data_IF_520528236058
#
_entry.id   IF_520528236058
#
_cell.length_a   1.000
_cell.length_b   1.000
_cell.length_c   1.000
_cell.angle_alpha   90.00
_cell.angle_beta   90.00
_cell.angle_gamma   90.00
#
_symmetry.space_group_name_H-M   'P 1'
#
loop_
_entity.id
_entity.type
_entity.pdbx_description
1 polymer ?
#
# COMPACT_ATOMS: atom_id res chain seq x y z
N UNK A 1 -28.07 -23.30 -22.12
CA UNK A 1 -27.20 -24.16 -20.66
C UNK A 1 -26.10 -23.08 -20.78
N UNK A 2 -26.21 -22.83 -19.18
CA UNK A 2 -25.03 -22.21 -17.90
C UNK A 2 -24.84 -20.63 -18.71
N UNK A 3 -25.32 -19.78 -18.57
CA UNK A 3 -25.54 -18.33 -18.42
C UNK A 3 -25.01 -17.85 -17.48
N UNK A 4 -23.16 -17.58 -17.67
CA UNK A 4 -22.59 -17.45 -15.74
C UNK A 4 -22.69 -15.99 -16.06
N UNK A 5 -23.52 -15.54 -15.46
CA UNK A 5 -23.68 -14.08 -14.61
C UNK A 5 -22.52 -14.11 -13.10
N UNK A 6 -21.64 -13.39 -13.53
CA UNK A 6 -20.33 -13.21 -12.49
C UNK A 6 -21.30 -11.60 -11.62
N UNK A 7 -21.79 -12.46 -10.78
CA UNK A 7 -22.47 -11.69 -9.84
C UNK A 7 -20.75 -11.16 -8.76
N UNK A 8 -20.76 -10.27 -8.70
CA UNK A 8 -19.19 -10.07 -7.70
C UNK A 8 -20.30 -9.28 -6.80
N UNK A 9 -20.76 -9.80 -5.92
CA UNK A 9 -21.85 -9.48 -4.79
C UNK A 9 -20.55 -8.79 -3.56
N UNK A 10 -20.87 -7.97 -3.31
CA UNK A 10 -20.76 -6.69 -2.62
C UNK A 10 -19.21 -6.21 -2.84
N UNK A 11 -19.03 -4.76 -2.72
CA UNK A 11 -18.41 -3.84 -2.18
C UNK A 11 -17.38 -3.56 -1.59
N UNK A 12 -16.54 -4.77 -1.77
CA UNK A 12 -15.31 -4.65 -1.09
C UNK A 12 -14.14 -4.27 -2.25
N UNK A 13 -13.35 -2.99 -2.04
CA UNK A 13 -12.26 -2.63 -2.90
C UNK A 13 -10.56 -3.66 -2.78
N UNK A 14 -10.70 -4.20 -3.84
CA UNK A 14 -9.66 -5.47 -3.92
C UNK A 14 -8.17 -4.39 -4.20
N UNK A 15 -7.08 -5.08 -3.74
CA UNK A 15 -5.42 -4.19 -4.20
C UNK A 15 -4.71 -5.42 -4.96
N UNK A 16 -4.71 -5.40 -6.52
CA UNK A 16 -4.03 -5.89 -7.05
C UNK A 16 -2.55 -6.02 -7.17
N UNK A 17 -2.02 -6.45 -6.17
CA UNK A 17 -0.37 -6.76 -6.84
C UNK A 17 0.19 -6.95 -7.80
N UNK A 18 1.34 -6.13 -8.33
CA UNK A 18 2.13 -6.09 -9.52
C UNK A 18 1.77 -7.93 -10.45
N UNK A 19 1.55 -8.15 -11.32
CA UNK A 19 1.53 -9.41 -12.41
C UNK A 19 1.11 -10.58 -11.92
N UNK A 20 0.27 -10.45 -10.56
CA UNK A 20 -0.56 -11.37 -9.82
C UNK A 20 -1.45 -11.76 -10.09
N UNK A 21 -2.23 -11.02 -11.11
CA UNK A 21 -3.73 -11.00 -11.61
C UNK A 21 -4.67 -10.77 -10.38
N UNK A 22 -5.97 -11.59 -10.54
CA UNK A 22 -6.99 -11.86 -10.01
C UNK A 22 -6.58 -12.65 -8.56
N UNK A 23 -5.63 -12.86 -8.78
CA UNK A 23 -5.27 -14.02 -7.40
C UNK A 23 -5.33 -13.42 -6.52
N UNK A 24 -5.02 -12.27 -6.14
CA UNK A 24 -4.66 -11.50 -4.49
C UNK A 24 -6.02 -10.35 -4.35
N UNK A 25 -7.15 -10.92 -3.76
CA UNK A 25 -8.17 -10.10 -3.05
C UNK A 25 -7.97 -10.25 -1.63
N UNK A 26 -7.04 -9.40 -0.96
CA UNK A 26 -6.55 -9.00 0.09
C UNK A 26 -7.91 -7.55 0.52
N UNK A 27 -8.14 -7.64 1.23
CA UNK A 27 -9.32 -6.38 1.75
C UNK A 27 -8.31 -5.00 2.12
N UNK A 28 -8.52 -4.43 1.41
CA UNK A 28 -8.01 -3.28 1.40
C UNK A 28 -8.10 -2.04 2.45
N UNK A 29 -6.86 -2.00 3.30
CA UNK A 29 -6.97 -1.75 4.29
C UNK A 29 -6.23 0.30 3.83
N UNK A 30 -7.01 1.41 3.72
CA UNK A 30 -7.13 2.37 3.43
C UNK A 30 -5.68 3.14 4.72
N UNK A 31 -6.40 3.12 5.89
CA UNK A 31 -5.14 3.27 6.59
C UNK A 31 -3.65 2.60 6.59
N UNK A 32 -3.38 1.63 6.12
CA UNK A 32 -2.60 0.86 5.94
C UNK A 32 -1.39 0.96 4.91
N UNK A 33 -1.68 2.23 4.24
CA UNK A 33 -0.85 2.57 2.92
C UNK A 33 0.22 3.18 3.48
N UNK A 34 1.59 2.48 2.30
CA UNK A 34 2.79 3.42 3.24
C UNK A 34 3.16 3.32 1.57
N UNK A 35 3.28 5.50 1.16
CA UNK A 35 3.96 6.05 0.05
C UNK A 35 5.55 6.66 0.77
N UNK A 36 6.45 5.64 0.09
CA UNK A 36 7.78 5.95 0.21
C UNK A 36 8.12 7.47 -0.12
N UNK A 37 8.80 8.11 0.43
CA UNK A 37 9.19 9.39 0.41
C UNK A 37 10.34 9.81 -0.98
N UNK A 38 11.14 8.73 -0.61
CA UNK A 38 12.07 8.45 -2.08
C UNK A 38 11.38 8.17 -2.94
N UNK A 39 10.88 7.54 -2.78
CA UNK A 39 10.70 6.89 -4.40
C UNK A 39 8.91 6.81 -5.41
N UNK A 40 8.34 7.37 -4.42
CA UNK A 40 6.63 7.61 -4.55
C UNK A 40 6.17 6.69 -4.92
N UNK A 41 7.21 5.43 -4.48
CA UNK A 41 6.11 3.72 -4.04
C UNK A 41 5.14 3.83 -3.74
N UNK A 42 4.39 3.00 -3.92
CA UNK A 42 2.65 2.70 -2.54
C UNK A 42 3.20 1.48 -2.16
N UNK A 43 3.08 1.10 -1.01
CA UNK A 43 2.98 -0.54 -0.15
C UNK A 43 1.30 -0.42 0.27
N UNK A 44 1.40 -1.73 0.50
CA UNK A 44 0.11 -2.01 1.56
C UNK A 44 0.61 -3.42 2.16
N UNK A 45 -0.09 -3.65 3.03
CA UNK A 45 0.12 -4.92 3.87
C UNK A 45 -0.40 -6.17 3.16
N UNK A 46 0.23 -7.10 2.60
CA UNK A 46 0.43 -8.32 2.09
C UNK A 46 0.27 -9.61 3.71
N UNK A 47 -0.24 -10.96 3.16
CA UNK A 47 0.09 -11.56 3.89
C UNK A 47 1.22 -12.65 3.76
N UNK A 48 1.87 -13.03 4.87
CA UNK A 48 3.06 -13.59 4.92
C UNK A 48 3.45 -14.84 4.58
N UNK A 49 2.84 -15.12 3.55
CA UNK A 49 3.05 -16.11 2.77
C UNK A 49 3.72 -15.38 1.06
N UNK A 50 3.24 -14.08 1.23
CA UNK A 50 3.50 -13.51 0.06
C UNK A 50 4.78 -12.49 0.19
N UNK A 51 5.42 -12.33 1.39
CA UNK A 51 6.43 -11.52 1.91
C UNK A 51 6.16 -10.22 2.91
N UNK A 52 4.83 -10.56 3.47
CA UNK A 52 3.94 -9.11 4.53
C UNK A 52 3.56 -7.75 4.09
N UNK A 53 4.85 -7.81 2.74
CA UNK A 53 4.53 -6.04 1.98
C UNK A 53 4.45 -6.22 0.75
N UNK A 54 3.21 -6.06 0.20
CA UNK A 54 2.72 -5.59 -0.92
C UNK A 54 3.15 -4.50 -1.83
N UNK A 55 3.56 -4.97 -2.91
CA UNK A 55 3.95 -3.37 -3.93
C UNK A 55 2.42 -2.94 -4.92
N UNK A 56 2.33 -1.51 -4.69
CA UNK A 56 1.20 -1.25 -5.00
C UNK A 56 1.14 -1.12 -6.88
N UNK A 57 0.31 -1.57 -7.28
CA UNK A 57 0.76 -1.21 -9.21
C UNK A 57 0.71 0.30 -9.31
N UNK A 58 2.13 1.12 -10.37
CA UNK A 58 2.54 2.64 -10.57
C UNK A 58 0.89 3.02 -10.78
N UNK A 59 -0.18 2.31 -11.86
CA UNK A 59 -1.17 2.89 -12.05
C UNK A 59 -2.15 3.44 -11.22
N UNK A 60 -2.26 2.31 -10.75
CA UNK A 60 -3.19 2.64 -9.06
C UNK A 60 -2.34 3.62 -8.51
N UNK A 61 -1.07 3.31 -7.69
CA UNK A 61 -0.37 4.68 -6.47
C UNK A 61 -0.84 6.43 -7.46
N UNK A 62 -0.84 6.46 -8.89
CA UNK A 62 -0.86 7.66 -9.57
C UNK A 62 -2.20 7.98 -9.16
N UNK A 63 -3.26 7.26 -9.62
CA UNK A 63 -4.27 7.46 -9.05
C UNK A 63 -5.27 7.64 -8.02
N UNK A 64 -4.39 7.45 -6.85
CA UNK A 64 -4.43 7.67 -5.61
C UNK A 64 -3.85 8.79 -5.08
N UNK A 65 -2.54 9.06 -5.61
CA UNK A 65 -1.65 9.96 -5.03
C UNK A 65 -2.57 11.16 -4.78
N UNK A 66 -2.97 11.82 -5.19
CA UNK A 66 -3.51 12.85 -5.11
C UNK A 66 -4.83 13.13 -3.99
N UNK A 67 -4.90 11.84 -3.41
CA UNK A 67 -5.65 11.85 -2.05
C UNK A 67 -4.72 11.48 -0.81
N UNK A 68 -3.52 11.37 -0.99
CA UNK A 68 -2.52 11.46 -0.16
C UNK A 68 -2.84 12.70 0.69
N UNK A 69 -2.52 13.19 2.25
CA UNK A 69 -2.32 14.28 2.27
C UNK A 69 -0.60 14.59 3.35
N UNK A 70 0.24 15.36 3.01
CA UNK A 70 1.46 15.68 3.67
C UNK A 70 1.23 16.66 4.64
N UNK A 71 1.07 16.25 6.14
CA UNK A 71 1.31 17.48 6.72
C UNK A 71 2.74 17.59 7.13
N UNK A 72 3.65 16.60 6.86
CA UNK A 72 4.20 17.06 7.40
C UNK A 72 5.69 17.73 6.54
N UNK A 73 5.50 17.89 5.78
CA UNK A 73 6.19 18.23 4.12
C UNK A 73 6.69 17.76 3.09
N UNK A 74 7.01 17.62 2.17
CA UNK A 74 7.41 17.15 1.09
C UNK A 74 8.38 16.00 1.41
N UNK A 75 9.36 15.75 2.09
CA UNK A 75 10.02 14.96 2.48
C UNK A 75 9.87 14.26 3.71
N UNK A 76 8.57 13.96 3.79
CA UNK A 76 7.53 12.57 4.81
C UNK A 76 6.82 12.31 4.07
N UNK A 77 7.02 10.77 4.66
CA UNK A 77 5.16 9.92 4.31
C UNK A 77 4.22 10.76 4.51
N UNK A 78 2.98 10.71 3.77
CA UNK A 78 1.63 10.99 3.72
C UNK A 78 1.30 10.65 5.41
N UNK A 79 0.47 11.85 6.01
CA UNK A 79 -0.54 11.41 7.43
C UNK A 79 -1.69 10.88 6.73
N UNK A 80 -2.38 11.10 6.14
CA UNK A 80 -3.87 10.73 5.92
C UNK A 80 -4.21 10.36 4.47
N UNK A 81 -5.07 9.54 4.01
CA UNK A 81 -5.61 9.31 2.93
C UNK A 81 -7.08 9.43 3.02
N UNK A 82 -7.49 10.13 2.09
CA UNK A 82 -9.36 9.95 1.39
C UNK A 82 -9.24 8.64 0.83
N UNK A 83 -10.15 8.13 1.25
CA UNK A 83 -10.87 7.16 0.66
C UNK A 83 -12.13 6.62 0.52
N UNK A 84 -13.23 6.82 -0.64
CA UNK A 84 -14.55 7.28 -0.73
C UNK A 84 -15.43 8.14 0.29
N UNK A 85 -14.64 9.03 0.08
CA UNK A 85 -15.01 10.48 1.06
C UNK A 85 -14.56 10.48 2.57
N UNK A 86 -14.22 9.71 2.75
CA UNK A 86 -13.44 9.33 4.44
C UNK A 86 -11.84 9.59 4.15
N UNK A 87 -11.99 10.31 5.21
CA UNK A 87 -10.25 10.75 5.59
C UNK A 87 -9.74 9.43 6.51
N UNK A 88 -8.86 8.80 6.14
CA UNK A 88 -8.20 7.82 7.30
C UNK A 88 -6.91 8.44 7.25
N UNK A 89 -6.59 8.46 9.12
CA UNK A 89 -5.10 8.65 9.44
C UNK A 89 -4.09 7.28 9.11
N UNK A 90 -2.94 7.73 8.59
CA UNK A 90 -2.21 6.55 8.00
C UNK A 90 -1.40 5.96 9.18
N UNK A 91 -1.74 4.88 9.38
CA UNK A 91 -0.14 3.95 9.94
C UNK A 91 1.34 3.67 9.51
N UNK A 92 2.01 4.46 9.07
CA UNK A 92 3.31 4.42 8.58
C UNK A 92 4.23 3.35 9.16
N UNK A 93 4.15 2.65 10.63
CA UNK A 93 5.05 2.04 11.24
C UNK A 93 5.16 0.82 10.97
N UNK A 94 3.96 0.16 10.52
CA UNK A 94 3.76 -1.10 10.18
C UNK A 94 4.70 -1.42 9.03
N UNK A 95 5.29 -0.82 8.20
CA UNK A 95 5.97 -0.56 7.01
C UNK A 95 7.37 -1.00 7.49
N UNK A 96 7.62 -0.60 8.53
CA UNK A 96 9.05 -0.80 9.31
C UNK A 96 9.68 -2.09 10.27
N UNK A 97 8.13 -2.36 10.56
CA UNK A 97 8.11 -3.50 11.06
C UNK A 97 8.23 -4.69 10.64
N UNK A 98 7.32 -4.86 9.18
CA UNK A 98 8.09 -5.86 8.30
C UNK A 98 9.44 -5.77 7.37
N UNK A 99 9.70 -4.40 7.11
CA UNK A 99 10.81 -4.47 6.16
C UNK A 99 12.43 -4.91 7.14
N UNK A 100 12.12 -4.86 8.63
CA UNK A 100 13.55 -5.45 9.28
C UNK A 100 13.86 -6.39 9.26
N UNK A 101 14.18 -7.12 8.36
CA UNK A 101 15.18 -7.99 7.72
C UNK A 101 16.28 -7.79 7.09
N UNK A 102 16.33 -6.71 6.39
CA UNK A 102 17.44 -6.25 5.56
C UNK A 102 17.97 -4.90 5.63
N UNK A 103 17.71 -4.33 6.77
CA UNK A 103 18.74 -2.78 7.14
C UNK A 103 19.70 -2.77 8.52
N UNK A 104 20.33 -3.70 8.24
CA UNK A 104 22.23 -3.67 8.78
C UNK A 104 23.10 -3.38 8.03
N UNK A 105 22.86 -2.75 6.65
CA UNK A 105 23.92 -2.40 6.07
C UNK A 105 24.32 -1.01 6.27
N UNK A 106 25.18 -0.53 7.49
CA UNK A 106 26.62 0.31 7.23
C UNK A 106 25.79 1.85 6.84
N UNK A 107 25.54 2.38 8.39
CA UNK A 107 25.67 4.01 8.46
C UNK A 107 26.90 3.58 9.85
N UNK A 108 27.97 2.95 9.51
CA UNK A 108 29.12 3.24 10.35
C UNK A 108 29.99 4.44 9.64
N UNK A 109 29.63 5.45 10.14
CA UNK A 109 30.65 6.26 9.95
C UNK A 109 31.74 6.47 10.55
N UNK A 110 33.37 5.73 10.35
CA UNK A 110 34.52 5.55 11.07
C UNK A 110 35.67 5.82 9.75
N UNK A 111 35.86 7.04 9.09
CA UNK A 111 37.08 7.40 8.80
C UNK A 111 37.32 8.85 8.42
#
# INVERSE_FOLDING_TARGET
MADLKNQNVDGEDAFCYGHAGDLMHLPFKPDKLFMSPQTGRVYHPCEERFGSVGLVMSKLAIEISPRFTFEHGDGKPPTKFEWKGKVHDLDNQWYFKYRSRDDVTTANVDI
#
